data_IF_187664992225
#
_entry.id   IF_187664992225
#
_cell.length_a   1.000
_cell.length_b   1.000
_cell.length_c   1.000
_cell.angle_alpha   90.00
_cell.angle_beta   90.00
_cell.angle_gamma   90.00
#
_symmetry.space_group_name_H-M   'P 1'
#
loop_
_entity.id
_entity.type
_entity.pdbx_description
1 polymer ?
#
# COMPACT_ATOMS: atom_id res chain seq x y z
N UNK A 1 -12.96 2.19 -26.34
CA UNK A 1 -11.81 3.04 -26.16
C UNK A 1 -11.35 3.21 -24.81
N UNK A 2 -10.52 3.39 -24.01
CA UNK A 2 -10.11 3.04 -22.80
C UNK A 2 -10.19 4.84 -22.38
N UNK A 3 -11.13 5.21 -21.76
CA UNK A 3 -10.88 6.61 -20.76
C UNK A 3 -9.24 7.17 -20.36
N UNK A 4 -8.81 7.88 -20.61
CA UNK A 4 -7.66 8.15 -19.97
C UNK A 4 -7.74 8.14 -18.66
N UNK A 5 -6.77 7.53 -17.44
CA UNK A 5 -7.00 7.96 -16.36
C UNK A 5 -6.18 8.62 -15.79
N UNK A 6 -6.09 10.21 -15.58
CA UNK A 6 -5.55 10.85 -15.59
C UNK A 6 -4.62 11.02 -13.86
N UNK A 7 -5.68 9.94 -12.57
CA UNK A 7 -5.53 9.62 -11.61
C UNK A 7 -4.46 9.21 -11.00
N UNK A 8 -4.11 7.93 -12.44
CA UNK A 8 -3.20 6.98 -12.48
C UNK A 8 -2.37 7.46 -12.76
N UNK A 9 -1.82 8.39 -13.72
CA UNK A 9 -0.95 9.04 -14.66
C UNK A 9 -0.29 9.86 -13.58
N UNK A 10 -0.81 10.44 -12.81
CA UNK A 10 -0.74 11.50 -11.90
C UNK A 10 -0.05 10.86 -10.58
N UNK A 11 -0.39 9.73 -10.20
CA UNK A 11 -0.23 9.10 -9.24
C UNK A 11 1.13 8.34 -9.48
N UNK A 12 1.81 7.48 -11.09
CA UNK A 12 3.07 7.65 -11.07
C UNK A 12 3.80 8.16 -11.31
N UNK A 13 3.79 9.78 -11.78
CA UNK A 13 5.15 10.39 -12.06
C UNK A 13 5.38 11.06 -10.61
N UNK A 14 4.21 11.22 -9.49
CA UNK A 14 4.51 11.39 -8.49
C UNK A 14 5.54 10.79 -7.33
N UNK A 15 5.00 8.94 -7.87
CA UNK A 15 5.64 8.56 -7.84
C UNK A 15 7.16 7.89 -7.77
N UNK A 16 7.70 8.45 -8.88
CA UNK A 16 9.00 8.11 -9.77
C UNK A 16 9.49 9.54 -9.41
N UNK A 17 8.74 10.72 -9.21
CA UNK A 17 9.70 11.98 -8.85
C UNK A 17 9.81 11.77 -7.10
N UNK A 18 9.54 10.93 -6.92
CA UNK A 18 9.81 10.92 -5.00
C UNK A 18 10.70 9.90 -5.04
N UNK A 19 10.17 8.84 -5.49
CA UNK A 19 11.30 7.39 -5.48
C UNK A 19 12.54 7.81 -6.23
N UNK A 20 12.87 8.27 -6.76
CA UNK A 20 14.35 8.25 -8.11
C UNK A 20 15.30 9.17 -6.79
N UNK A 21 15.00 10.39 -6.76
CA UNK A 21 15.48 10.96 -5.90
C UNK A 21 16.22 9.87 -4.09
N UNK A 22 14.93 9.33 -3.61
CA UNK A 22 15.27 8.80 -2.37
C UNK A 22 16.42 7.47 -2.97
N UNK A 23 16.36 7.12 -3.87
CA UNK A 23 17.14 5.82 -4.68
C UNK A 23 18.58 6.51 -4.89
N UNK A 24 18.66 7.39 -5.77
CA UNK A 24 19.73 7.87 -5.80
C UNK A 24 20.78 8.23 -4.81
N UNK A 25 19.72 8.98 -3.54
CA UNK A 25 20.70 9.46 -2.11
C UNK A 25 21.21 8.06 -1.50
N UNK A 26 20.59 6.72 -1.45
CA UNK A 26 20.93 6.05 -0.97
C UNK A 26 21.98 5.01 -2.22
N UNK A 27 21.96 5.20 -3.22
CA UNK A 27 23.31 4.67 -3.87
C UNK A 27 24.40 6.06 -4.48
N UNK A 28 24.14 7.19 -3.80
CA UNK A 28 25.46 8.15 -3.80
C UNK A 28 26.73 7.70 -3.32
N UNK A 29 27.76 7.62 -3.45
CA UNK A 29 29.06 7.26 -3.03
C UNK A 29 29.60 8.24 -3.12
N UNK A 30 29.47 9.48 -4.10
CA UNK A 30 30.38 10.60 -4.20
C UNK A 30 29.83 11.71 -3.49
N UNK A 31 28.94 11.86 -2.98
CA UNK A 31 28.23 13.05 -2.33
C UNK A 31 28.01 14.19 -3.10
N UNK A 32 27.33 13.81 -4.24
CA UNK A 32 27.19 15.03 -5.69
C UNK A 32 25.67 15.32 -5.07
N UNK A 33 24.86 14.70 -4.22
CA UNK A 33 23.37 15.11 -4.43
C UNK A 33 23.92 16.12 -3.80
N UNK A 34 23.19 17.42 -3.90
CA UNK A 34 22.33 18.70 -3.16
C UNK A 34 21.92 18.60 -1.75
N UNK A 35 22.30 19.27 -0.52
CA UNK A 35 21.73 18.70 1.18
C UNK A 35 20.07 18.94 0.98
N UNK A 36 19.83 20.23 0.37
CA UNK A 36 18.16 20.36 0.09
C UNK A 36 17.14 18.67 -0.48
N UNK A 37 17.81 17.84 -0.94
CA UNK A 37 17.63 16.69 -1.07
C UNK A 37 17.02 15.83 0.01
N UNK A 38 17.87 15.75 1.03
CA UNK A 38 18.05 15.22 2.29
C UNK A 38 16.47 15.33 3.02
N UNK A 39 16.27 16.92 2.87
CA UNK A 39 14.96 16.75 3.65
C UNK A 39 13.70 15.82 3.02
N UNK A 40 13.55 15.12 1.57
CA UNK A 40 12.90 14.02 1.34
C UNK A 40 12.82 12.97 2.23
N UNK A 41 14.24 12.23 2.64
CA UNK A 41 13.69 11.45 3.53
C UNK A 41 13.22 11.80 4.72
N UNK A 42 13.41 12.88 5.25
CA UNK A 42 12.55 13.02 6.45
C UNK A 42 11.06 12.73 6.40
N UNK A 43 10.69 13.07 4.96
CA UNK A 43 8.98 13.04 4.73
C UNK A 43 8.93 11.64 4.74
N UNK A 44 9.71 10.73 5.46
CA UNK A 44 8.80 9.05 5.64
C UNK A 44 8.90 9.23 7.16
N UNK A 45 7.77 8.16 7.50
CA UNK A 45 7.17 8.27 8.70
C UNK A 45 7.92 7.69 9.70
N UNK A 46 8.51 6.94 9.62
CA UNK A 46 9.67 6.25 10.85
C UNK A 46 10.82 7.16 10.82
N UNK A 47 11.49 7.93 10.06
CA UNK A 47 12.43 8.82 10.31
C UNK A 47 11.95 10.00 11.02
N UNK A 48 11.02 10.44 10.60
CA UNK A 48 10.36 11.73 11.02
C UNK A 48 9.74 11.53 12.72
N UNK A 49 9.31 9.64 13.05
CA UNK A 49 9.05 9.74 13.98
C UNK A 49 10.17 9.57 15.51
N UNK A 50 11.22 9.31 14.66
CA UNK A 50 12.37 9.39 15.74
C UNK A 50 13.25 10.42 15.58
N UNK A 51 12.95 11.31 15.04
CA UNK A 51 13.67 12.19 14.63
C UNK A 51 12.69 13.51 15.57
N UNK A 52 11.63 13.16 16.02
CA UNK A 52 10.84 13.86 16.92
C UNK A 52 10.19 15.26 15.82
N UNK A 53 10.12 15.09 14.82
CA UNK A 53 9.26 15.52 13.64
C UNK A 53 7.82 15.91 13.79
N UNK A 54 7.12 15.92 14.45
CA UNK A 54 5.93 15.98 14.77
C UNK A 54 4.79 16.64 14.06
N UNK A 55 5.06 17.66 13.24
CA UNK A 55 4.64 18.60 12.00
C UNK A 55 4.68 17.54 10.80
N UNK A 56 5.44 16.81 10.60
CA UNK A 56 5.37 15.54 9.32
C UNK A 56 4.90 14.49 9.37
N UNK A 57 4.54 13.63 10.99
CA UNK A 57 3.78 13.21 11.43
C UNK A 57 2.51 13.02 10.88
N UNK A 58 1.64 14.48 11.74
CA UNK A 58 0.67 14.97 11.64
C UNK A 58 -0.14 15.38 10.07
N UNK A 59 1.14 15.53 9.47
CA UNK A 59 1.16 16.06 7.77
C UNK A 59 0.24 14.76 7.45
N UNK A 60 1.49 13.47 7.53
CA UNK A 60 1.01 12.47 6.77
C UNK A 60 -0.36 11.58 7.32
N UNK A 61 -0.99 12.14 8.62
CA UNK A 61 -2.07 11.29 9.11
C UNK A 61 -3.17 12.23 8.34
N UNK A 62 -3.39 13.39 8.39
CA UNK A 62 -4.23 14.39 7.55
C UNK A 62 -4.12 13.63 6.07
N UNK A 63 -3.51 13.65 5.29
CA UNK A 63 -3.10 13.05 4.56
C UNK A 63 -3.70 11.48 4.16
N UNK A 64 -3.57 11.26 5.00
CA UNK A 64 -4.07 9.79 4.93
C UNK A 64 -5.68 9.64 5.18
N UNK A 65 -5.95 10.57 6.04
CA UNK A 65 -7.33 11.12 6.41
C UNK A 65 -8.16 11.70 5.16
N UNK A 66 -7.77 12.28 4.25
CA UNK A 66 -8.04 12.70 3.57
C UNK A 66 -7.75 11.95 2.17
N UNK A 67 -6.94 11.60 1.80
CA UNK A 67 -7.17 10.67 0.42
C UNK A 67 -6.44 8.94 0.62
N UNK A 68 -6.75 8.42 2.10
CA UNK A 68 -6.20 7.52 2.53
C UNK A 68 -4.82 6.96 2.29
N UNK A 69 -4.47 5.31 2.21
CA UNK A 69 -3.44 5.00 2.04
C UNK A 69 -2.55 5.26 0.72
N UNK A 70 -2.30 6.42 0.08
CA UNK A 70 -1.86 7.08 -0.53
C UNK A 70 -0.45 7.30 -0.28
N UNK A 71 0.08 7.36 0.66
CA UNK A 71 1.67 7.55 1.25
C UNK A 71 2.32 6.02 1.05
N UNK A 72 1.32 4.99 0.76
CA UNK A 72 2.11 3.44 0.63
C UNK A 72 2.85 3.26 -1.02
N UNK A 73 1.70 4.33 -1.98
CA UNK A 73 1.46 4.19 -3.14
C UNK A 73 2.85 4.76 -3.80
N UNK A 74 2.80 6.59 -3.37
CA UNK A 74 3.57 7.21 -3.60
C UNK A 74 4.66 7.82 -3.12
N UNK A 75 5.00 7.69 -1.67
CA UNK A 75 5.99 8.19 -0.88
C UNK A 75 6.74 7.00 -0.06
N UNK A 76 5.88 6.06 -0.17
CA UNK A 76 6.93 4.52 0.59
C UNK A 76 7.92 4.14 -0.55
N UNK A 77 8.82 4.07 -0.77
CA UNK A 77 10.25 3.65 -1.13
C UNK A 77 9.96 2.00 -1.74
N UNK A 78 9.79 1.34 -0.19
CA UNK A 78 9.45 -0.01 -0.44
C UNK A 78 7.79 -0.23 -1.06
N UNK A 79 7.13 0.56 -0.78
CA UNK A 79 5.71 0.31 -1.59
C UNK A 79 5.92 0.34 -2.87
N UNK A 80 6.67 1.42 -3.68
CA UNK A 80 6.65 1.69 -5.54
C UNK A 80 8.01 0.46 -5.50
N UNK A 81 8.94 -0.23 -4.77
CA UNK A 81 9.11 -1.23 -5.23
C UNK A 81 8.72 -2.47 -5.21
N UNK A 82 7.77 -2.65 -4.68
CA UNK A 82 7.04 -3.96 -4.53
C UNK A 82 6.25 -3.71 -5.75
N UNK A 83 5.52 -2.36 -6.42
CA UNK A 83 4.70 -1.90 -7.67
C UNK A 83 5.73 -2.92 -8.81
N UNK A 84 7.24 -2.22 -8.77
CA UNK A 84 8.34 -2.74 -9.97
C UNK A 84 8.00 -4.02 -9.97
N UNK A 85 8.58 -4.64 -8.95
CA UNK A 85 8.64 -6.02 -8.97
C UNK A 85 7.26 -6.90 -9.08
N UNK A 86 6.33 -6.46 -8.77
CA UNK A 86 4.87 -6.65 -9.75
C UNK A 86 4.70 -6.73 -10.94
N UNK A 87 5.60 -5.53 -11.62
CA UNK A 87 5.72 -5.16 -12.79
C UNK A 87 6.28 -5.82 -13.16
N UNK A 88 7.81 -6.19 -13.10
CA UNK A 88 8.49 -6.74 -14.11
C UNK A 88 8.16 -8.64 -14.00
N UNK A 89 7.58 -9.02 -13.13
CA UNK A 89 7.08 -10.32 -13.00
C UNK A 89 5.58 -10.79 -14.03
N UNK A 90 4.72 -9.71 -14.23
CA UNK A 90 3.75 -9.32 -15.23
C UNK A 90 4.41 -9.19 -16.25
N UNK A 91 5.40 -8.70 -16.66
CA UNK A 91 6.14 -8.51 -18.41
C UNK A 91 6.23 -10.10 -18.33
N UNK A 92 7.39 -11.06 -17.90
CA UNK A 92 7.69 -12.07 -18.63
C UNK A 92 6.17 -13.02 -18.74
N UNK A 93 5.54 -12.82 -18.13
CA UNK A 93 4.02 -13.52 -18.21
C UNK A 93 2.95 -12.93 -19.43
N UNK A 94 3.50 -12.03 -19.99
CA UNK A 94 2.57 -11.69 -21.18
C UNK A 94 2.46 -12.88 -22.18
N UNK A 95 3.37 -13.35 -22.36
CA UNK A 95 3.88 -14.40 -23.51
C UNK A 95 2.74 -15.57 -23.58
N UNK A 96 2.47 -15.86 -22.26
CA UNK A 96 1.57 -17.03 -21.74
C UNK A 96 0.53 -16.59 -21.21
N UNK A 97 -0.73 -17.15 -21.50
CA UNK A 97 -2.13 -16.64 -21.53
C UNK A 97 -2.69 -16.67 -19.93
N UNK A 98 -1.79 -15.24 -19.23
CA UNK A 98 -1.52 -15.75 -17.76
C UNK A 98 -1.49 -14.08 -17.10
N UNK A 99 -2.44 -13.36 -17.45
CA UNK A 99 -2.07 -12.15 -16.49
C UNK A 99 -2.55 -12.40 -15.29
N UNK A 100 -1.79 -12.24 -13.81
CA UNK A 100 -1.80 -12.28 -12.80
C UNK A 100 -3.44 -12.10 -12.38
N UNK A 101 -4.08 -13.21 -11.86
CA UNK A 101 -5.45 -12.00 -11.63
C UNK A 101 -5.63 -12.30 -9.83
N UNK A 102 -5.55 -11.26 -9.08
CA UNK A 102 -5.69 -11.64 -7.75
C UNK A 102 -7.38 -11.42 -7.77
N UNK A 103 -7.44 -12.27 -6.29
CA UNK A 103 -8.62 -12.24 -5.71
C UNK A 103 -8.77 -11.73 -4.58
N UNK A 104 -9.83 -11.45 -4.10
CA UNK A 104 -10.52 -10.75 -2.60
C UNK A 104 -9.69 -11.94 -1.44
N UNK A 105 -9.25 -11.97 -0.69
CA UNK A 105 -9.29 -12.52 0.64
C UNK A 105 -9.40 -11.82 2.00
N UNK A 106 -9.98 -12.55 2.81
CA UNK A 106 -10.44 -11.66 4.14
C UNK A 106 -9.28 -11.06 4.61
N UNK A 107 -9.19 -9.86 5.30
CA UNK A 107 -8.20 -9.41 5.77
C UNK A 107 -7.55 -10.12 7.04
N UNK A 108 -6.04 -10.28 6.94
CA UNK A 108 -5.54 -11.02 8.68
C UNK A 108 -5.77 -9.88 9.61
N UNK A 109 -6.28 -9.57 10.40
CA UNK A 109 -6.90 -8.31 11.35
C UNK A 109 -5.47 -8.92 12.18
N UNK A 110 -5.97 -10.11 12.89
CA UNK A 110 -4.87 -10.56 14.09
C UNK A 110 -3.62 -10.64 13.83
N UNK A 111 -3.13 -10.81 13.03
CA UNK A 111 -1.77 -10.55 12.62
C UNK A 111 -1.22 -9.54 12.19
N UNK A 112 -1.46 -8.67 11.61
CA UNK A 112 -1.29 -6.95 11.18
C UNK A 112 -1.63 -6.30 12.52
N UNK A 113 -2.30 -6.11 13.05
CA UNK A 113 -2.46 -5.87 14.79
C UNK A 113 -1.71 -6.08 15.99
N UNK A 114 -1.70 -7.63 15.95
CA UNK A 114 0.05 -7.97 16.46
C UNK A 114 1.18 -7.54 16.39
N UNK A 115 1.47 -7.60 14.84
CA UNK A 115 2.55 -6.84 14.87
C UNK A 115 2.69 -5.27 14.75
N UNK A 116 1.71 -4.62 14.62
CA UNK A 116 1.76 -3.13 15.13
C UNK A 116 2.08 -3.42 16.78
N UNK A 117 1.16 -3.99 17.78
CA UNK A 117 1.05 -4.07 18.55
C UNK A 117 2.48 -4.40 19.24
N UNK A 118 3.36 -5.80 18.42
CA UNK A 118 4.70 -6.01 19.02
C UNK A 118 5.62 -5.04 18.96
N UNK A 119 5.70 -3.98 17.69
CA UNK A 119 6.33 -2.55 17.12
C UNK A 119 6.21 -1.74 18.52
N UNK A 120 4.90 -1.12 18.41
CA UNK A 120 4.64 -0.21 19.72
C UNK A 120 5.24 -0.74 20.85
N UNK A 121 5.00 -1.98 21.42
CA UNK A 121 6.03 -2.41 22.81
C UNK A 121 8.05 -2.57 22.73
N UNK A 122 8.21 -3.34 21.46
CA UNK A 122 9.60 -3.15 21.13
C UNK A 122 10.29 -1.27 20.85
N UNK A 123 9.27 -0.56 20.36
CA UNK A 123 9.87 0.91 20.32
C UNK A 123 9.71 1.27 22.42
N UNK A 124 8.82 0.98 22.77
CA UNK A 124 8.53 1.82 24.35
C UNK A 124 9.74 0.98 24.86
N UNK A 125 9.94 -0.43 24.97
CA UNK A 125 11.64 -0.85 25.68
C UNK A 125 12.76 -0.12 24.72
N UNK A 126 12.86 0.53 23.88
CA UNK A 126 14.11 1.32 23.16
C UNK A 126 14.90 0.62 22.36
N UNK A 127 14.36 -0.70 21.85
CA UNK A 127 14.53 -1.69 21.15
C UNK A 127 14.34 -1.33 19.69
N UNK A 128 14.87 -0.31 18.86
CA UNK A 128 14.65 0.45 18.07
C UNK A 128 15.32 -0.69 16.99
N UNK A 129 16.42 -0.97 16.91
CA UNK A 129 16.84 -1.80 16.09
C UNK A 129 15.91 -3.24 15.24
N UNK A 130 15.55 -4.18 16.33
CA UNK A 130 14.15 -4.80 15.90
C UNK A 130 13.13 -4.52 15.20
N UNK A 131 12.83 -2.57 15.35
CA UNK A 131 11.59 -2.15 14.83
C UNK A 131 11.98 -2.58 13.57
N UNK A 132 13.37 -1.57 13.13
CA UNK A 132 13.86 -1.25 11.89
C UNK A 132 13.41 -2.21 10.64
N UNK A 133 13.98 -3.87 11.76
CA UNK A 133 13.44 -5.09 10.59
C UNK A 133 11.89 -4.96 9.69
N UNK A 134 10.82 -4.68 10.41
CA UNK A 134 9.69 -3.99 10.02
C UNK A 134 9.60 -3.29 9.03
N UNK A 135 10.15 -2.04 9.16
CA UNK A 135 10.22 -0.61 8.85
C UNK A 135 10.33 -1.23 7.21
N UNK A 136 9.30 -0.82 6.64
CA UNK A 136 9.59 -0.81 5.59
C UNK A 136 10.84 0.34 4.44
N UNK A 137 10.81 1.54 5.07
CA UNK A 137 11.97 2.43 4.65
C UNK A 137 13.32 2.04 4.87
N UNK A 138 13.66 1.64 6.00
CA UNK A 138 14.87 0.62 6.30
C UNK A 138 15.32 -0.80 5.48
N UNK A 139 14.16 -1.43 5.76
CA UNK A 139 14.42 -2.81 4.68
C UNK A 139 14.73 -1.75 2.84
N UNK A 140 14.30 -1.25 2.27
CA UNK A 140 14.79 -0.45 1.26
C UNK A 140 15.70 0.13 1.47
N UNK A 141 16.31 0.95 2.34
CA UNK A 141 17.79 1.67 2.67
C UNK A 141 19.30 0.50 2.47
N UNK A 142 18.58 -0.75 3.55
CA UNK A 142 19.02 -2.20 3.17
C UNK A 142 19.24 -2.79 2.25
N UNK A 143 18.49 -2.97 1.15
CA UNK A 143 18.45 -3.79 -0.51
C UNK A 143 19.76 -2.59 -1.17
N UNK A 144 18.90 -0.87 -1.13
CA UNK A 144 19.64 0.14 -2.22
C UNK A 144 21.07 0.38 -1.25
N UNK A 145 21.38 0.10 -0.73
CA UNK A 145 22.88 0.33 0.02
C UNK A 145 23.68 -1.00 0.40
N UNK A 146 23.25 -2.15 0.10
CA UNK A 146 24.05 -3.20 0.55
C UNK A 146 24.38 -3.97 -0.94
N UNK A 147 22.86 -3.77 -2.16
CA UNK A 147 22.77 -4.53 -3.51
C UNK A 147 23.24 -3.52 -4.53
N UNK A 148 22.67 -2.25 -4.42
CA UNK A 148 22.62 -1.90 -5.48
C UNK A 148 23.75 -0.25 -5.74
N UNK A 149 23.76 0.15 -3.96
CA UNK A 149 25.33 0.99 -4.27
C UNK A 149 26.81 0.22 -5.18
N UNK A 150 27.46 -0.98 -4.54
CA UNK A 150 27.67 -1.64 -5.23
C UNK A 150 28.19 -1.86 -6.53
N UNK A 151 27.01 -2.24 -6.90
CA UNK A 151 26.53 -2.44 -8.51
C UNK A 151 27.10 -0.99 -9.55
N UNK A 152 26.29 0.16 -8.74
CA UNK A 152 26.79 1.35 -9.51
C UNK A 152 28.32 1.56 -8.93
N UNK A 153 28.69 1.54 -8.23
CA UNK A 153 30.41 1.89 -7.71
C UNK A 153 30.98 1.04 -8.73
N UNK A 154 30.73 -0.42 -9.16
CA UNK A 154 31.46 -1.48 -10.18
C UNK A 154 31.16 -0.71 -11.35
N UNK A 155 29.87 -0.18 -11.78
CA UNK A 155 29.85 0.13 -13.20
C UNK A 155 30.55 1.61 -13.10
N UNK A 156 30.32 2.08 -12.38
CA UNK A 156 31.27 3.43 -12.62
C UNK A 156 32.99 3.19 -12.53
N UNK A 157 33.56 2.14 -12.08
CA UNK A 157 34.87 1.86 -12.36
C UNK A 157 35.08 1.25 -13.46
N UNK A 158 34.01 0.71 -14.48
CA UNK A 158 34.30 0.05 -15.40
C UNK A 158 34.12 1.19 -16.64
N UNK A 159 32.98 2.11 -16.19
CA UNK A 159 33.53 3.09 -17.07
C UNK A 159 34.40 4.28 -16.82
N UNK A 160 35.46 4.32 -15.60
CA UNK A 160 36.43 5.16 -15.72
C UNK A 160 37.36 4.81 -16.19
N UNK A 161 37.77 3.42 -15.80
CA UNK A 161 38.93 1.92 -16.58
C UNK A 161 38.48 2.76 -18.49
N UNK A 162 37.20 2.64 -18.77
CA UNK A 162 37.50 3.09 -20.32
C UNK A 162 37.68 4.05 -20.85
N UNK A 163 36.92 4.95 -19.99
CA UNK A 163 37.08 6.81 -20.31
C UNK A 163 38.63 6.95 -19.91
N UNK A 164 39.37 6.42 -18.77
CA UNK A 164 41.21 6.12 -18.80
C UNK A 164 42.21 5.95 -19.90
N UNK A 165 41.39 4.94 -20.43
CA UNK A 165 42.17 4.71 -21.86
C UNK A 165 41.97 5.95 -22.73
N UNK A 166 41.17 6.39 -23.05
CA UNK A 166 40.84 7.48 -23.95
C UNK A 166 41.75 9.12 -23.54
N UNK A 167 42.48 9.03 -22.50
CA UNK A 167 43.36 10.16 -21.68
C UNK A 167 42.17 10.72 -21.16
N UNK A 168 40.57 10.62 -20.54
CA UNK A 168 39.38 10.98 -20.25
C UNK A 168 39.63 10.69 -18.86
N UNK A 169 39.85 11.72 -17.74
CA UNK A 169 39.66 11.37 -15.94
C UNK A 169 38.84 11.77 -15.19
N UNK A 170 37.74 12.43 -16.07
CA UNK A 170 36.33 13.03 -15.67
C UNK A 170 35.64 11.52 -14.35
N UNK A 171 35.49 10.67 -14.61
CA UNK A 171 35.24 10.05 -13.62
C UNK A 171 36.87 9.48 -12.57
N UNK A 172 36.71 8.93 -11.57
CA UNK A 172 37.49 8.18 -10.46
C UNK A 172 37.36 7.17 -9.94
N UNK A 173 38.49 6.09 -9.98
CA UNK A 173 37.83 5.11 -9.47
C UNK A 173 38.12 5.03 -7.97
N UNK A 174 36.59 3.66 -7.68
CA UNK A 174 36.06 4.40 -5.98
C UNK A 174 36.28 2.90 -5.51
N UNK A 175 36.82 2.68 -4.20
CA UNK A 175 37.36 1.36 -3.49
C UNK A 175 36.14 0.91 -2.97
N UNK A 176 35.47 -0.24 -3.18
CA UNK A 176 34.22 -0.96 -2.62
C UNK A 176 34.68 -1.53 -1.33
N UNK A 177 34.84 -0.43 -0.37
CA UNK A 177 35.67 -1.03 1.22
C UNK A 177 34.24 -0.87 1.89
N UNK A 178 32.95 -0.59 1.86
CA UNK A 178 31.69 -0.27 3.12
C UNK A 178 30.70 -1.71 2.80
N UNK A 179 31.43 -3.02 2.42
CA UNK A 179 30.41 -3.90 1.93
C UNK A 179 30.65 -5.07 2.57
N UNK A 180 29.96 -4.99 4.10
CA UNK A 180 29.58 -6.29 4.78
C UNK A 180 29.49 -7.57 4.37
N UNK A 181 29.62 -8.63 4.65
CA UNK A 181 28.69 -9.68 4.37
C UNK A 181 27.19 -10.09 4.92
N UNK A 182 27.55 -9.78 6.30
CA UNK A 182 26.41 -9.82 6.95
C UNK A 182 25.38 -8.92 5.98
N UNK A 183 25.85 -7.58 5.83
CA UNK A 183 24.80 -6.64 5.22
C UNK A 183 24.56 -7.13 3.90
N UNK A 184 24.78 -7.77 3.06
CA UNK A 184 24.76 -8.26 1.98
C UNK A 184 23.50 -9.45 2.00
N UNK A 185 24.05 -10.52 3.20
CA UNK A 185 22.94 -11.62 3.30
C UNK A 185 21.73 -10.72 3.92
N UNK A 186 22.00 -9.74 4.81
CA UNK A 186 20.43 -9.60 5.49
C UNK A 186 19.25 -9.01 3.88
N UNK A 187 20.39 -7.95 3.34
CA UNK A 187 19.40 -7.24 2.18
C UNK A 187 19.08 -8.27 1.00
N UNK A 188 19.42 -9.34 0.87
CA UNK A 188 19.28 -10.35 0.17
C UNK A 188 17.77 -11.31 0.67
N UNK A 189 17.78 -11.00 1.80
CA UNK A 189 17.10 -12.20 2.78
C UNK A 189 15.80 -10.86 2.66
N UNK A 190 15.94 -9.69 2.72
CA UNK A 190 14.95 -8.50 2.50
C UNK A 190 14.10 -9.25 1.52
N UNK A 191 15.00 -8.79 0.35
CA UNK A 191 14.56 -8.69 -1.08
C UNK A 191 13.88 -9.95 -1.18
N UNK A 192 14.62 -10.95 -0.65
CA UNK A 192 14.02 -12.32 -1.26
C UNK A 192 12.31 -12.12 -0.42
N UNK A 193 11.70 -11.55 0.81
CA UNK A 193 10.56 -11.80 1.09
C UNK A 193 10.00 -10.80 0.68
N UNK A 194 10.53 -9.24 -0.01
CA UNK A 194 9.94 -8.95 -1.00
C UNK A 194 8.99 -9.16 -2.37
N UNK A 195 9.90 -10.34 -2.72
CA UNK A 195 9.72 -10.89 -3.97
C UNK A 195 8.88 -11.73 -3.72
N UNK A 196 9.20 -12.95 -2.29
CA UNK A 196 7.80 -13.62 -2.58
C UNK A 196 6.57 -13.54 -1.83
N UNK A 197 6.61 -12.23 -1.42
CA UNK A 197 4.85 -11.94 -1.17
C UNK A 197 4.35 -10.65 -1.94
N UNK A 198 5.37 -10.33 -3.02
CA UNK A 198 4.66 -9.78 -4.17
C UNK A 198 4.00 -10.65 -5.13
N UNK A 199 4.85 -12.07 -4.77
CA UNK A 199 4.72 -12.72 -6.00
C UNK A 199 3.69 -13.43 -5.76
N UNK A 200 3.60 -13.77 -4.25
CA UNK A 200 2.02 -14.90 -3.44
C UNK A 200 0.73 -14.07 -3.97
N UNK A 201 1.18 -12.80 -3.34
CA UNK A 201 -0.49 -11.60 -3.08
C UNK A 201 -0.03 -10.16 -3.48
N UNK A 202 0.56 -9.96 -4.10
CA UNK A 202 0.70 -8.39 -4.79
C UNK A 202 1.42 -7.42 -3.81
N UNK A 203 1.01 -7.05 -2.44
CA UNK A 203 1.03 -5.94 -1.90
C UNK A 203 0.98 -6.44 0.06
N UNK A 204 0.99 -7.90 -0.27
CA UNK A 204 0.99 -8.46 1.65
C UNK A 204 2.05 -7.74 2.34
N UNK A 205 3.20 -7.48 1.99
CA UNK A 205 3.64 -7.28 2.84
C UNK A 205 3.16 -5.20 3.75
N UNK A 206 2.78 -4.57 2.93
CA UNK A 206 2.31 -3.58 3.44
C UNK A 206 0.88 -3.40 3.69
N UNK A 207 -0.08 -4.91 3.79
CA UNK A 207 -1.38 -5.08 4.46
C UNK A 207 -1.40 -6.09 5.58
N UNK A 208 -0.29 -6.79 5.80
CA UNK A 208 0.16 -7.71 7.06
C UNK A 208 1.14 -6.81 8.05
N UNK A 209 2.34 -7.26 7.16
CA UNK A 209 3.89 -7.05 8.27
C UNK A 209 4.24 -5.59 8.47
N UNK A 210 4.04 -4.74 7.75
CA UNK A 210 4.46 -3.23 7.68
C UNK A 210 3.75 -2.92 8.88
N UNK A 211 4.19 -1.91 9.72
CA UNK A 211 3.46 -1.52 10.78
C UNK A 211 2.98 -0.11 10.69
N UNK A 212 4.02 0.66 9.72
CA UNK A 212 3.44 2.05 9.28
C UNK A 212 2.41 1.26 8.65
N UNK A 213 2.03 0.74 7.13
CA UNK A 213 1.12 0.09 6.48
C UNK A 213 -0.63 -0.03 7.66
N UNK A 214 -0.04 -0.84 8.50
CA UNK A 214 -0.88 -0.97 9.53
C UNK A 214 -1.55 0.36 10.37
N UNK A 215 -0.61 1.07 10.74
CA UNK A 215 -0.61 2.33 11.81
C UNK A 215 -1.60 3.24 10.43
N UNK A 216 -1.76 3.56 9.09
CA UNK A 216 -2.01 4.37 8.25
C UNK A 216 -3.24 3.67 7.71
N UNK A 217 -3.36 2.43 7.74
CA UNK A 217 -4.72 1.63 7.67
C UNK A 217 -6.03 2.05 8.83
N UNK A 218 -5.18 2.12 10.04
CA UNK A 218 -6.50 2.21 11.19
C UNK A 218 -7.39 3.77 10.52
N UNK A 219 -6.33 4.95 10.39
CA UNK A 219 -7.12 6.64 9.64
C UNK A 219 -7.72 6.23 8.31
N UNK A 220 -7.12 5.53 7.56
CA UNK A 220 -7.41 5.36 6.05
C UNK A 220 -9.10 4.71 6.16
N UNK A 221 -9.41 4.14 7.24
CA UNK A 221 -10.78 3.56 7.72
C UNK A 221 -12.03 5.01 6.79
N UNK A 222 -11.63 6.38 8.18
CA UNK A 222 -12.31 7.37 8.22
C UNK A 222 -11.75 8.12 6.58
N UNK A 223 -11.25 7.54 5.90
CA UNK A 223 -10.70 9.14 4.66
C UNK A 223 -12.27 9.29 3.79
N UNK A 224 -11.79 10.67 3.82
CA UNK A 224 -12.91 11.27 2.80
C UNK A 224 -12.90 10.78 1.38
N UNK A 225 -11.79 10.92 1.11
CA UNK A 225 -12.14 10.72 -0.55
C UNK A 225 -11.55 9.09 -0.08
N UNK A 226 -12.36 8.29 -1.25
CA UNK A 226 -11.89 6.53 -1.63
C UNK A 226 -12.63 5.71 -2.61
N UNK A 227 -12.00 5.05 -3.00
CA UNK A 227 -12.78 4.57 -4.16
C UNK A 227 -13.99 3.86 -3.74
N UNK A 228 -15.10 3.79 -4.35
CA UNK A 228 -16.66 3.42 -4.27
C UNK A 228 -17.22 2.42 -5.37
N UNK A 229 -18.25 1.70 -5.66
CA UNK A 229 -18.72 1.19 -6.59
C UNK A 229 -19.50 1.88 -6.95
N UNK A 230 -20.28 2.12 -7.87
CA UNK A 230 -21.42 3.23 -8.17
C UNK A 230 -22.38 1.86 -8.80
N UNK A 231 -23.41 1.21 -8.16
CA UNK A 231 -24.36 0.08 -7.84
C UNK A 231 -24.96 0.05 -9.86
N UNK A 232 -25.39 1.18 -10.19
CA UNK A 232 -26.14 1.58 -11.19
C UNK A 232 -25.08 1.18 -12.81
N UNK A 233 -23.81 1.56 -12.95
CA UNK A 233 -23.19 1.27 -13.89
C UNK A 233 -22.09 0.43 -13.23
N UNK A 234 -22.03 -0.72 -12.52
CA UNK A 234 -21.28 -1.78 -12.19
C UNK A 234 -21.85 -3.08 -13.17
N UNK A 235 -21.33 -3.62 -14.03
CA UNK A 235 -21.83 -4.97 -14.89
C UNK A 235 -21.46 -6.05 -14.08
N UNK A 236 -20.75 -6.26 -12.71
CA UNK A 236 -20.29 -7.27 -12.27
C UNK A 236 -19.09 -8.24 -12.36
N UNK A 237 -18.49 -7.67 -13.67
CA UNK A 237 -17.26 -8.53 -14.28
C UNK A 237 -16.11 -8.75 -13.95
N UNK A 238 -16.05 -8.60 -12.19
CA UNK A 238 -15.10 -9.23 -11.32
C UNK A 238 -13.43 -8.10 -12.19
N UNK A 239 -13.31 -7.16 -13.26
CA UNK A 239 -12.14 -7.07 -13.93
C UNK A 239 -11.50 -6.36 -12.77
N UNK A 240 -12.38 -5.25 -11.76
CA UNK A 240 -11.46 -5.05 -10.73
C UNK A 240 -11.09 -5.73 -9.90
N UNK A 241 -11.37 -6.40 -9.00
CA UNK A 241 -10.97 -7.25 -8.28
C UNK A 241 -9.48 -8.08 -9.01
N UNK A 242 -9.67 -8.61 -10.44
CA UNK A 242 -8.45 -9.36 -10.58
C UNK A 242 -7.30 -8.02 -11.05
N UNK A 243 -7.56 -6.92 -10.98
CA UNK A 243 -6.59 -6.19 -11.02
C UNK A 243 -5.83 -5.58 -9.38
N UNK A 244 -6.63 -5.92 -8.72
CA UNK A 244 -6.29 -4.75 -7.05
C UNK A 244 -5.23 -5.82 -6.58
N UNK A 245 -3.89 -5.14 -6.91
CA UNK A 245 -2.48 -5.59 -5.95
C UNK A 245 -2.98 -5.83 -4.48
N UNK A 246 -3.77 -4.61 -4.27
CA UNK A 246 -3.61 -5.07 -2.56
C UNK A 246 -5.39 -6.00 -2.11
N UNK A 247 -5.66 -6.60 -2.94
CA UNK A 247 -6.69 -7.84 -2.52
C UNK A 247 -8.15 -7.07 -1.71
N UNK A 248 -8.44 -5.62 -2.26
CA UNK A 248 -9.03 -4.82 -0.72
C UNK A 248 -10.68 -4.65 -1.60
N UNK A 249 -10.53 -5.12 -2.93
CA UNK A 249 -12.16 -5.65 -4.30
C UNK A 249 -12.81 -6.42 -4.06
N UNK A 250 -13.97 -6.14 -2.98
CA UNK A 250 -14.53 -7.69 -3.39
C UNK A 250 -16.12 -7.24 -4.37
N UNK A 251 -15.56 -7.76 -5.40
CA UNK A 251 -16.53 -7.84 -6.80
C UNK A 251 -18.39 -8.49 -6.61
N UNK A 252 -17.97 -9.40 -5.60
CA UNK A 252 -19.49 -9.98 -5.58
C UNK A 252 -20.28 -9.22 -4.42
N UNK A 253 -19.45 -8.41 -3.24
CA UNK A 253 -20.53 -7.83 -2.37
C UNK A 253 -20.44 -6.34 -2.55
N UNK A 254 -19.97 -5.69 -3.81
CA UNK A 254 -19.17 -4.76 -4.23
C UNK A 254 -19.10 -3.53 -3.82
N UNK A 255 -17.82 -3.89 -2.96
CA UNK A 255 -17.48 -3.33 -1.61
C UNK A 255 -16.05 -3.19 -1.58
N UNK A 256 -15.36 -1.86 -1.22
CA UNK A 256 -14.02 -1.99 -1.00
C UNK A 256 -13.60 -1.65 0.04
N UNK A 257 -12.05 -2.13 0.82
CA UNK A 257 -11.72 -2.18 2.37
C UNK A 257 -10.74 -1.05 2.14
N UNK A 258 -11.49 0.34 2.67
CA UNK A 258 -10.21 1.27 2.74
C UNK A 258 -9.74 0.87 3.52
N UNK A 259 -9.40 -0.11 4.27
CA UNK A 259 -8.06 0.08 5.31
C UNK A 259 -6.93 -0.78 4.46
N UNK A 260 -7.35 -1.46 3.61
CA UNK A 260 -6.18 -1.97 2.52
C UNK A 260 -5.80 -1.90 1.33
N UNK A 261 -6.95 -0.58 0.58
CA UNK A 261 -6.91 -0.23 -0.81
C UNK A 261 -5.72 1.34 -0.48
N UNK A 262 -4.86 1.24 -1.33
CA UNK A 262 -3.81 1.61 -1.47
C UNK A 262 -3.71 2.45 -2.50
N UNK A 263 -4.66 3.20 -2.90
CA UNK A 263 -4.99 4.42 -4.07
C UNK A 263 -4.28 4.38 -5.15
N UNK A 264 -4.19 2.86 -5.65
CA UNK A 264 -3.41 3.23 -6.84
C UNK A 264 -4.06 3.37 -8.27
N UNK A 265 -5.30 3.14 -8.06
CA UNK A 265 -6.20 3.35 -9.14
C UNK A 265 -6.10 3.13 -10.33
N UNK A 266 -5.32 1.73 -10.55
CA UNK A 266 -5.09 0.70 -11.11
C UNK A 266 -6.91 -0.16 -11.71
N UNK A 267 -8.07 -0.41 -10.57
CA UNK A 267 -9.00 -1.06 -10.59
C UNK A 267 -10.46 0.18 -11.30
N UNK A 268 -9.87 1.11 -11.31
CA UNK A 268 -10.45 2.50 -11.63
C UNK A 268 -10.24 2.40 -13.24
N UNK A 269 -8.96 2.29 -13.56
CA UNK A 269 -8.39 2.51 -14.72
C UNK A 269 -8.79 0.82 -15.94
N UNK A 270 -9.08 0.09 -14.81
CA UNK A 270 -9.37 -1.36 -15.46
C UNK A 270 -11.32 -1.63 -15.85
N UNK A 271 -11.60 -0.49 -15.38
CA UNK A 271 -13.07 -0.39 -15.42
C UNK A 271 -13.76 0.15 -16.62
N UNK A 272 -14.24 -0.86 -17.56
CA UNK A 272 -14.66 0.20 -18.34
C UNK A 272 -15.72 0.74 -18.54
N UNK A 273 -16.75 0.49 -18.01
CA UNK A 273 -18.21 0.67 -17.43
C UNK A 273 -18.12 2.22 -16.61
N UNK A 274 -17.38 2.28 -16.14
CA UNK A 274 -17.01 3.19 -15.00
C UNK A 274 -17.78 2.89 -13.30
N UNK A 275 -18.01 1.58 -13.41
CA UNK A 275 -18.70 1.68 -12.03
C UNK A 275 -17.75 1.81 -10.86
N UNK A 276 -16.58 2.12 -10.69
CA UNK A 276 -15.65 2.47 -9.73
C UNK A 276 -14.93 3.77 -9.95
N UNK A 277 -15.62 4.24 -9.11
CA UNK A 277 -15.08 5.71 -8.99
C UNK A 277 -14.18 6.38 -7.95
N UNK A 278 -13.38 7.10 -7.82
CA UNK A 278 -12.80 8.03 -6.95
C UNK A 278 -13.31 9.11 -6.26
N UNK A 279 -14.45 9.68 -5.45
CA UNK A 279 -15.13 10.34 -4.81
C UNK A 279 -15.36 10.28 -3.15
N UNK A 280 -15.81 11.79 -3.28
CA UNK A 280 -15.83 12.27 -1.57
C UNK A 280 -17.39 11.51 -1.18
N UNK A 281 -16.94 10.53 0.10
CA UNK A 281 -17.47 10.10 0.63
C UNK A 281 -17.15 9.47 2.15
N UNK A 282 -17.01 10.59 2.63
CA UNK A 282 -16.93 10.34 4.46
C UNK A 282 -17.83 9.21 4.73
N UNK A 283 -16.67 8.39 5.84
CA UNK A 283 -17.19 6.94 6.50
C UNK A 283 -18.55 7.07 7.39
N UNK A 284 -18.56 8.62 8.09
CA UNK A 284 -19.54 8.89 9.37
C UNK A 284 -21.19 8.62 9.00
N UNK A 285 -21.56 8.89 7.37
CA UNK A 285 -22.27 8.75 7.37
C UNK A 285 -22.83 7.25 6.96
N UNK A 286 -21.96 6.22 6.56
CA UNK A 286 -22.45 5.02 6.08
C UNK A 286 -22.75 3.88 7.68
N UNK A 287 -22.25 4.04 8.85
CA UNK A 287 -22.49 3.86 10.13
C UNK A 287 -23.65 4.57 10.47
N UNK A 288 -24.21 5.68 10.38
CA UNK A 288 -25.38 5.91 10.63
C UNK A 288 -26.54 5.62 9.63
N UNK A 289 -26.57 4.84 8.33
CA UNK A 289 -27.16 4.18 7.86
C UNK A 289 -27.23 3.16 8.06
N UNK A 290 -26.43 2.31 8.34
CA UNK A 290 -26.65 0.72 9.06
C UNK A 290 -27.35 0.70 10.64
N UNK A 291 -27.03 1.94 11.41
CA UNK A 291 -27.53 1.89 12.52
C UNK A 291 -29.01 2.14 12.48
N UNK A 292 -29.49 3.14 11.39
CA UNK A 292 -30.86 2.95 11.16
C UNK A 292 -31.44 1.42 10.69
N UNK A 293 -30.77 1.09 9.62
CA UNK A 293 -30.98 0.15 8.86
C UNK A 293 -31.16 -1.36 9.43
N UNK A 294 -30.20 -1.34 10.95
CA UNK A 294 -30.37 -2.61 11.61
C UNK A 294 -31.94 -2.00 12.68
N UNK A 295 -32.00 -0.43 13.17
CA UNK A 295 -32.92 -0.34 13.75
C UNK A 295 -34.17 -0.70 13.32
N UNK A 296 -34.80 0.00 12.10
CA UNK A 296 -35.51 -0.66 11.06
C UNK A 296 -36.24 -2.02 11.23
N UNK A 297 -35.01 -2.75 10.91
CA UNK A 297 -35.17 -4.32 11.12
C UNK A 297 -35.63 -4.96 12.26
N UNK A 298 -34.99 -4.12 13.43
CA UNK A 298 -35.58 -4.75 14.69
C UNK A 298 -36.70 -4.54 15.34
N UNK A 299 -37.03 -3.03 14.47
CA UNK A 299 -38.45 -2.50 15.03
C UNK A 299 -39.53 -3.71 14.38
N UNK A 300 -39.33 -3.72 12.85
CA UNK A 300 -40.04 -4.61 11.87
C UNK A 300 -40.41 -6.18 12.78
N UNK A 301 -38.98 -6.61 13.16
CA UNK A 301 -39.35 -7.69 14.01
C UNK A 301 -39.87 -7.84 15.34
N UNK A 302 -39.96 -6.91 15.67
CA UNK A 302 -40.94 -6.84 17.13
C UNK A 302 -41.93 -6.17 16.71
N UNK A 303 -42.68 -5.28 15.76
CA UNK A 303 -43.87 -5.37 15.63
C UNK A 303 -45.01 -6.53 15.93
N UNK A 304 -45.85 -6.40 16.90
CA UNK A 304 -46.80 -7.36 16.87
C UNK A 304 -47.33 -7.91 15.81
N UNK A 305 -47.52 -9.17 15.97
CA UNK A 305 -47.64 -9.74 14.40
C UNK A 305 -49.50 -9.84 14.45
N UNK A 306 -50.09 -8.46 14.03
CA UNK A 306 -51.48 -8.48 14.47
C UNK A 306 -52.46 -8.96 13.35
N UNK A 307 -51.81 -9.74 12.12
CA UNK A 307 -52.40 -11.07 11.98
C UNK A 307 -52.76 -12.11 12.25
N UNK A 308 -51.65 -12.92 13.18
CA UNK A 308 -51.20 -13.86 13.60
C UNK A 308 -52.49 -14.19 15.23
N UNK A 309 -52.64 -13.11 15.75
CA UNK A 309 -53.46 -12.31 17.10
C UNK A 309 -55.00 -12.60 16.28
N UNK A 310 -54.98 -12.13 15.34
CA UNK A 310 -56.51 -12.57 14.35
C UNK A 310 -57.16 -13.68 14.22
N UNK A 311 -56.06 -14.73 14.43
CA UNK A 311 -56.51 -15.94 13.42
C UNK A 311 -56.70 -16.93 15.04
N UNK A 312 -55.77 -16.89 15.60
CA UNK A 312 -56.02 -17.47 17.03
C UNK A 312 -57.55 -17.37 17.85
N UNK A 313 -57.76 -16.13 17.85
CA UNK A 313 -59.31 -15.20 18.93
C UNK A 313 -60.38 -15.92 17.80
N UNK A 314 -60.35 -15.98 16.40
CA UNK A 314 -61.55 -16.97 15.46
C UNK A 314 -61.52 -17.98 15.90
N UNK A 315 -60.12 -19.06 15.82
CA UNK A 315 -60.79 -20.24 16.49
C UNK A 315 -61.16 -20.70 17.99
N UNK A 316 -61.34 -20.08 19.38
CA UNK A 316 -61.98 -20.03 20.00
C UNK A 316 -63.37 -20.09 20.20
N UNK A 317 -63.98 -19.07 19.43
CA UNK A 317 -65.49 -18.84 19.23
C UNK A 317 -66.14 -19.72 18.55
N UNK A 318 -65.57 -20.79 17.71
CA UNK A 318 -66.07 -22.02 16.97
C UNK A 318 -66.41 -23.13 17.21
N UNK A 319 -65.68 -23.30 18.75
CA UNK A 319 -66.35 -24.23 19.71
C UNK A 319 -66.68 -24.36 20.83
N UNK A 320 -67.59 -23.07 20.67
CA UNK A 320 -68.71 -23.13 22.05
C UNK A 320 -70.22 -23.23 21.54
#
# INVERSE_FOLDING_TARGET
MKKPNYLKGLRVVLAILIFVPILLFFVDFADVLPDNLHTLLHLQIMPAILGGMAGLVVFQFVLALLFGRIYCSVICPAGVLQDIINRVFCIGKKKKKGVRRFSYHKPMNILRYSILGLTFVLAVFGMIELCTLLDPYSNFGRIANNLFRPVVMWVNNLLADGLARMDNYTLYHVTISNVTVFGVISALVALLVFIIMVVFRGRLFCNTLCPVGTLLSLISRYSFFRISFDKEACTHCGNCEHTCKAEAIDSKNLTVDTSRCVDCFNCVSSCAKGGLQYRFKPSFKKEAETARTQTDVIQQATAPNSRRTFLSAGATVAVS
#
